data_IF_595639902623
#
_entry.id   IF_595639902623
#
_cell.length_a   1.000
_cell.length_b   1.000
_cell.length_c   1.000
_cell.angle_alpha   90.00
_cell.angle_beta   90.00
_cell.angle_gamma   90.00
#
_symmetry.space_group_name_H-M   'P 1'
#
loop_
_entity.id
_entity.type
_entity.pdbx_description
1 polymer ?
#
# COMPACT_ATOMS: atom_id res chain seq x y z
N UNK A 1 15.96 15.16 -32.62
CA UNK A 1 14.57 14.88 -32.53
C UNK A 1 13.90 15.26 -31.09
N UNK A 2 12.73 15.92 -31.25
CA UNK A 2 12.46 16.90 -29.94
C UNK A 2 11.60 16.00 -29.49
N UNK A 3 11.35 15.69 -28.29
CA UNK A 3 10.57 15.05 -27.00
C UNK A 3 9.31 15.47 -27.04
N UNK A 4 8.75 15.20 -28.02
CA UNK A 4 7.33 16.01 -27.82
C UNK A 4 6.23 15.85 -27.35
N UNK A 5 6.66 15.69 -25.91
CA UNK A 5 5.10 15.47 -24.85
C UNK A 5 5.00 17.08 -24.06
N UNK A 6 3.63 17.07 -24.60
CA UNK A 6 2.98 18.56 -23.74
C UNK A 6 2.59 18.20 -22.50
N UNK A 7 2.99 19.37 -21.68
CA UNK A 7 2.19 19.09 -19.78
C UNK A 7 0.79 18.79 -20.22
N UNK A 8 0.29 18.23 -19.14
CA UNK A 8 -1.58 18.28 -19.08
C UNK A 8 -1.69 19.50 -19.48
N UNK A 9 -1.76 20.82 -19.10
CA UNK A 9 -2.71 21.98 -19.45
C UNK A 9 -2.62 22.65 -20.46
N UNK A 10 -1.10 21.92 -21.38
CA UNK A 10 -1.00 22.40 -22.66
C UNK A 10 -2.16 21.91 -23.50
N UNK A 11 -1.63 20.22 -23.23
CA UNK A 11 -2.40 19.87 -24.24
C UNK A 11 -4.02 19.76 -23.90
N UNK A 12 -4.38 20.10 -22.53
CA UNK A 12 -5.75 20.62 -22.26
C UNK A 12 -6.13 21.92 -23.53
N UNK A 13 -5.32 22.99 -23.68
CA UNK A 13 -5.23 24.12 -24.07
C UNK A 13 -5.35 23.77 -25.49
N UNK A 14 -4.47 22.60 -26.05
CA UNK A 14 -4.79 22.11 -27.16
C UNK A 14 -5.88 21.75 -27.71
N UNK A 15 -6.68 21.13 -26.74
CA UNK A 15 -7.96 20.14 -27.06
C UNK A 15 -8.66 21.02 -26.91
N UNK A 16 -9.31 22.14 -25.82
CA UNK A 16 -9.68 23.22 -25.97
C UNK A 16 -10.19 23.90 -27.62
N UNK A 17 -9.10 23.87 -28.21
CA UNK A 17 -9.28 24.50 -29.72
C UNK A 17 -10.14 23.85 -30.84
N UNK A 18 -10.63 22.18 -30.35
CA UNK A 18 -11.05 21.44 -30.86
C UNK A 18 -12.70 20.98 -31.12
N UNK A 19 -13.29 21.18 -32.14
CA UNK A 19 -14.24 21.29 -31.64
C UNK A 19 -15.20 19.46 -31.47
N UNK A 20 -16.52 19.35 -31.16
CA UNK A 20 -16.87 18.00 -30.94
C UNK A 20 -16.60 17.09 -32.03
N UNK A 21 -16.82 17.37 -33.33
CA UNK A 21 -16.69 16.56 -34.56
C UNK A 21 -14.91 16.15 -34.35
N UNK A 22 -13.76 17.03 -34.47
CA UNK A 22 -12.78 16.83 -34.93
C UNK A 22 -12.20 16.01 -33.62
N UNK A 23 -12.43 16.40 -32.61
CA UNK A 23 -12.37 15.85 -30.70
C UNK A 23 -12.97 14.18 -30.85
N UNK A 24 -14.33 13.70 -31.95
CA UNK A 24 -14.42 12.64 -31.89
C UNK A 24 -13.58 11.66 -33.08
N UNK A 25 -13.05 12.71 -34.09
CA UNK A 25 -12.03 12.02 -35.11
C UNK A 25 -11.03 11.41 -34.62
N UNK A 26 -10.33 12.54 -33.62
CA UNK A 26 -8.92 12.69 -32.85
C UNK A 26 -9.46 10.95 -32.09
N UNK A 27 -10.52 11.22 -31.60
CA UNK A 27 -10.26 9.88 -30.68
C UNK A 27 -10.45 8.50 -31.51
N UNK A 28 -10.98 8.25 -32.56
CA UNK A 28 -11.72 7.33 -33.53
C UNK A 28 -10.22 7.01 -34.11
N UNK A 29 -9.46 7.95 -34.89
CA UNK A 29 -8.16 7.39 -35.25
C UNK A 29 -7.12 6.88 -34.00
N UNK A 30 -6.89 7.34 -33.10
CA UNK A 30 -6.62 6.96 -31.73
C UNK A 30 -7.01 6.01 -31.26
N UNK A 31 -8.42 5.06 -31.49
CA UNK A 31 -8.85 3.65 -30.86
C UNK A 31 -8.34 2.87 -31.82
N UNK A 32 -8.60 3.49 -33.20
CA UNK A 32 -8.49 2.41 -34.62
C UNK A 32 -6.95 1.47 -34.52
N UNK A 33 -5.95 2.99 -34.40
CA UNK A 33 -4.25 2.56 -34.49
C UNK A 33 -3.81 2.44 -33.17
N UNK A 34 -4.41 2.37 -32.25
CA UNK A 34 -4.09 2.04 -30.84
C UNK A 34 -3.57 0.64 -30.57
N UNK A 35 -2.73 -0.04 -29.94
CA UNK A 35 -2.81 -1.19 -28.81
C UNK A 35 -4.02 -1.39 -28.42
N UNK A 36 -4.21 -3.12 -28.66
CA UNK A 36 -5.30 -3.32 -27.88
C UNK A 36 -5.33 -3.26 -26.60
N UNK A 37 -4.58 -2.94 -25.38
CA UNK A 37 -4.43 -2.08 -24.03
C UNK A 37 -4.75 -0.45 -23.82
N UNK A 38 -4.17 -0.10 -25.08
CA UNK A 38 -4.57 1.41 -25.51
C UNK A 38 -6.07 1.86 -25.66
N UNK A 39 -6.36 0.75 -26.38
CA UNK A 39 -8.21 0.48 -26.98
C UNK A 39 -8.41 0.80 -25.76
N UNK A 40 -8.48 -0.54 -24.95
CA UNK A 40 -9.14 -1.07 -23.19
C UNK A 40 -8.99 0.13 -22.48
N UNK A 41 -8.01 1.02 -22.46
CA UNK A 41 -7.67 2.67 -21.74
C UNK A 41 -8.71 3.23 -22.31
N UNK A 42 -9.03 3.58 -23.64
CA UNK A 42 -9.81 4.61 -24.54
C UNK A 42 -11.48 3.80 -23.51
N UNK A 43 -11.51 2.90 -24.27
CA UNK A 43 -12.91 2.55 -23.63
C UNK A 43 -13.57 2.58 -21.85
N UNK A 44 -12.21 2.40 -21.31
CA UNK A 44 -11.80 2.58 -19.72
C UNK A 44 -13.03 3.75 -19.31
N UNK A 45 -12.50 5.17 -20.14
CA UNK A 45 -12.35 6.31 -19.94
C UNK A 45 -13.99 6.70 -20.22
N UNK A 46 -14.28 5.76 -21.89
CA UNK A 46 -15.39 6.42 -22.21
C UNK A 46 -17.43 5.65 -21.28
N UNK A 47 -16.79 4.27 -21.45
CA UNK A 47 -17.90 3.24 -20.43
C UNK A 47 -17.06 2.38 -19.05
N UNK A 48 -17.43 3.18 -18.13
CA UNK A 48 -16.83 2.30 -17.21
C UNK A 48 -17.08 1.18 -16.88
N UNK A 49 -18.35 0.65 -17.11
CA UNK A 49 -19.21 -0.57 -17.01
C UNK A 49 -18.50 -1.29 -17.71
N UNK A 50 -17.80 -1.14 -19.05
CA UNK A 50 -18.26 -1.69 -20.08
C UNK A 50 -16.52 -2.16 -19.72
N UNK A 51 -15.30 -1.54 -18.97
CA UNK A 51 -14.28 -2.10 -18.55
C UNK A 51 -14.15 -2.60 -17.22
N UNK A 52 -15.03 -2.74 -16.32
CA UNK A 52 -15.55 -3.60 -15.42
C UNK A 52 -16.34 -4.87 -15.88
N UNK A 53 -17.07 -4.92 -17.01
CA UNK A 53 -17.36 -5.97 -17.63
C UNK A 53 -16.06 -6.88 -18.18
N UNK A 54 -15.24 -6.32 -18.78
CA UNK A 54 -13.83 -6.91 -19.46
C UNK A 54 -12.94 -7.16 -18.64
N UNK A 55 -12.76 -6.58 -17.05
CA UNK A 55 -12.01 -6.95 -16.12
C UNK A 55 -12.23 -8.39 -15.59
N UNK A 56 -13.66 -8.24 -15.26
CA UNK A 56 -14.41 -9.60 -14.99
C UNK A 56 -14.34 -10.82 -15.78
N UNK A 57 -14.25 -10.34 -17.22
CA UNK A 57 -13.78 -11.67 -18.09
C UNK A 57 -12.63 -11.99 -18.42
N UNK A 58 -11.55 -11.47 -17.88
CA UNK A 58 -9.92 -11.77 -18.29
C UNK A 58 -9.52 -12.16 -16.68
N UNK A 59 -10.38 -12.01 -15.82
CA UNK A 59 -10.19 -12.71 -14.69
C UNK A 59 -10.39 -14.14 -14.32
N UNK A 60 -8.99 -14.88 -14.72
CA UNK A 60 -8.81 -16.19 -14.51
C UNK A 60 -8.75 -16.52 -13.03
N UNK A 61 -9.41 -17.41 -12.43
CA UNK A 61 -9.50 -17.06 -10.88
C UNK A 61 -8.51 -17.19 -10.24
N UNK A 62 -7.64 -15.76 -9.47
CA UNK A 62 -6.06 -16.26 -8.67
C UNK A 62 -6.55 -17.30 -7.73
N UNK A 63 -6.02 -18.47 -7.99
CA UNK A 63 -6.16 -19.18 -6.99
C UNK A 63 -4.78 -17.99 -5.15
N UNK A 64 -5.76 -18.30 -4.57
CA UNK A 64 -5.37 -16.95 -3.48
C UNK A 64 -4.07 -17.83 -2.73
N UNK A 65 -4.51 -19.23 -2.18
CA UNK A 65 -3.19 -19.93 -1.30
C UNK A 65 -2.48 -20.18 -1.86
N UNK A 66 -2.62 -20.44 -3.40
CA UNK A 66 -0.61 -20.42 -4.29
C UNK A 66 -0.19 -19.77 -4.29
N UNK A 67 -0.99 -17.75 -4.37
CA UNK A 67 -0.33 -16.30 -4.44
C UNK A 67 0.46 -16.30 -3.35
N UNK A 68 -0.15 -16.37 -1.86
CA UNK A 68 0.28 -16.45 -0.55
C UNK A 68 1.47 -17.38 -0.10
N UNK A 69 1.66 -18.36 -0.98
CA UNK A 69 2.87 -19.49 -0.81
C UNK A 69 4.56 -18.81 -1.46
N UNK A 70 3.70 -18.25 -2.85
CA UNK A 70 4.77 -17.58 -3.87
C UNK A 70 5.17 -16.16 -3.03
N UNK A 71 4.34 -15.53 -2.87
CA UNK A 71 4.87 -14.20 -2.12
C UNK A 71 5.47 -14.46 -0.95
N UNK A 72 5.37 -15.46 -0.11
CA UNK A 72 6.20 -15.92 1.30
C UNK A 72 7.56 -16.01 0.80
N UNK A 73 7.56 -17.36 0.01
CA UNK A 73 8.76 -17.54 -0.97
C UNK A 73 9.74 -16.64 -1.38
N UNK A 74 9.14 -15.09 -2.14
CA UNK A 74 9.48 -14.29 -3.00
C UNK A 74 10.27 -14.02 -1.28
N UNK A 75 9.90 -13.39 -0.56
CA UNK A 75 9.92 -12.39 0.29
C UNK A 75 10.98 -13.36 1.16
N UNK A 76 10.88 -13.75 1.19
CA UNK A 76 12.41 -14.80 2.21
C UNK A 76 13.45 -14.76 1.61
N UNK A 77 13.52 -15.50 0.29
CA UNK A 77 14.36 -15.28 -1.02
C UNK A 77 15.08 -13.70 -0.57
N UNK A 78 14.65 -12.83 -0.78
CA UNK A 78 14.87 -11.67 -0.60
C UNK A 78 15.46 -11.32 0.25
N UNK A 79 14.71 -11.36 1.46
CA UNK A 79 15.47 -11.59 3.03
C UNK A 79 16.40 -12.12 3.05
N UNK A 80 16.68 -13.33 2.61
CA UNK A 80 17.83 -14.24 2.49
C UNK A 80 19.51 -13.71 1.85
N UNK A 81 18.49 -12.55 1.14
CA UNK A 81 19.89 -12.36 0.06
C UNK A 81 19.85 -12.95 -1.42
N UNK A 82 18.95 -13.55 -1.35
CA UNK A 82 18.90 -14.27 -3.06
C UNK A 82 19.25 -13.23 -4.59
N UNK A 83 18.58 -12.31 -3.95
CA UNK A 83 18.43 -11.05 -5.07
C UNK A 83 19.70 -10.47 -5.39
N UNK A 84 20.51 -10.37 -4.31
CA UNK A 84 22.10 -9.62 -4.16
C UNK A 84 22.65 -10.35 -5.09
N UNK A 85 22.91 -11.99 -4.55
CA UNK A 85 24.23 -12.39 -4.71
C UNK A 85 24.25 -13.17 -5.74
N UNK A 86 25.19 -14.50 -6.08
CA UNK A 86 25.27 -15.34 -7.28
C UNK A 86 24.75 -16.74 -6.48
N UNK A 87 23.28 -16.99 -5.63
CA UNK A 87 22.47 -17.46 -5.02
C UNK A 87 22.51 -18.36 -6.18
N UNK A 88 22.28 -19.88 -6.05
CA UNK A 88 21.36 -20.76 -7.20
C UNK A 88 20.02 -21.10 -7.48
N UNK A 89 19.03 -20.53 -6.05
CA UNK A 89 17.99 -20.45 -5.78
C UNK A 89 17.11 -19.69 -6.81
N UNK A 90 17.94 -18.42 -6.89
CA UNK A 90 17.48 -17.59 -7.93
C UNK A 90 18.45 -17.18 -9.09
N UNK A 91 17.18 -17.63 -10.13
CA UNK A 91 18.30 -17.21 -11.33
C UNK A 91 19.00 -15.85 -12.12
N UNK A 92 19.73 -15.48 -12.31
CA UNK A 92 20.51 -14.52 -12.95
C UNK A 92 19.05 -13.21 -13.69
N UNK A 93 18.76 -14.31 -14.34
CA UNK A 93 16.98 -13.19 -15.51
C UNK A 93 16.59 -12.88 -14.53
N UNK A 94 16.00 -13.96 -12.99
CA UNK A 94 14.93 -12.99 -12.53
C UNK A 94 15.43 -12.13 -11.19
N UNK A 95 16.30 -12.28 -11.15
CA UNK A 95 17.25 -11.33 -10.04
C UNK A 95 17.03 -9.62 -10.74
N UNK A 96 17.35 -9.93 -12.41
CA UNK A 96 17.30 -8.60 -12.82
C UNK A 96 15.67 -8.27 -13.15
N UNK A 97 14.98 -9.18 -13.06
CA UNK A 97 13.66 -8.94 -13.56
C UNK A 97 12.43 -8.85 -11.74
N UNK A 98 13.14 -9.08 -11.10
CA UNK A 98 12.61 -9.08 -9.73
C UNK A 98 11.50 -7.60 -9.53
N UNK A 99 11.64 -6.83 -9.82
CA UNK A 99 10.13 -5.58 -10.06
C UNK A 99 9.25 -6.31 -10.52
N UNK A 100 8.97 -6.76 -11.82
CA UNK A 100 8.12 -7.34 -12.32
C UNK A 100 7.89 -8.70 -11.85
N UNK A 101 8.47 -9.53 -11.33
CA UNK A 101 7.37 -10.61 -10.40
C UNK A 101 6.67 -10.00 -9.31
N UNK A 102 7.42 -8.93 -8.34
CA UNK A 102 6.94 -7.95 -7.36
C UNK A 102 5.37 -7.64 -7.93
N UNK A 103 5.47 -6.60 -9.08
CA UNK A 103 4.79 -5.98 -9.61
C UNK A 103 3.58 -7.36 -9.91
N UNK A 104 3.87 -8.47 -10.42
CA UNK A 104 2.93 -9.57 -10.60
C UNK A 104 1.98 -9.90 -9.19
N UNK A 105 3.00 -10.16 -8.16
CA UNK A 105 2.37 -10.43 -7.54
C UNK A 105 1.26 -9.42 -6.28
N UNK A 106 1.40 -8.47 -6.93
CA UNK A 106 0.70 -7.30 -6.28
C UNK A 106 -0.68 -7.22 -6.88
N UNK A 107 -0.36 -7.36 -8.04
CA UNK A 107 -1.56 -6.99 -9.36
C UNK A 107 -2.31 -8.12 -8.99
N UNK A 108 -1.79 -9.47 -8.44
CA UNK A 108 -2.44 -11.01 -8.67
C UNK A 108 -3.20 -10.73 -7.18
N UNK A 109 -2.87 -10.23 -5.93
CA UNK A 109 -3.12 -10.08 -4.27
C UNK A 109 -4.20 -8.92 -4.73
N UNK A 110 -4.19 -7.34 -5.62
CA UNK A 110 -5.10 -6.86 -5.40
C UNK A 110 -6.17 -7.53 -6.41
N UNK A 111 -6.71 -8.74 -7.90
CA UNK A 111 -7.32 -9.27 -8.01
C UNK A 111 -8.18 -10.33 -7.40
N UNK A 112 -7.17 -10.98 -6.60
CA UNK A 112 -7.79 -12.03 -5.47
C UNK A 112 -8.47 -11.33 -4.31
N UNK A 113 -7.88 -10.09 -4.04
CA UNK A 113 -9.04 -9.38 -2.49
C UNK A 113 -10.19 -8.99 -3.38
N UNK A 114 -10.61 -8.79 -4.95
CA UNK A 114 -11.90 -8.72 -5.07
C UNK A 114 -12.71 -10.00 -5.53
N UNK A 115 -12.17 -11.06 -4.64
CA UNK A 115 -13.39 -12.18 -4.51
C UNK A 115 -13.52 -12.35 -3.08
N UNK A 116 -14.11 -13.62 -2.59
CA UNK A 116 -14.98 -13.55 -0.90
C UNK A 116 -14.18 -14.52 -0.16
N UNK A 117 -12.74 -15.12 -0.08
CA UNK A 117 -11.95 -15.49 -0.03
C UNK A 117 -10.71 -15.11 0.31
N UNK A 118 -10.65 -13.63 0.97
CA UNK A 118 -9.83 -12.77 1.48
C UNK A 118 -8.32 -13.02 1.56
N UNK A 119 -8.48 -14.38 3.09
CA UNK A 119 -7.74 -14.51 3.79
C UNK A 119 -6.12 -14.56 3.45
N UNK A 120 -6.12 -15.71 2.39
CA UNK A 120 -4.64 -15.55 1.61
C UNK A 120 -4.09 -15.10 0.83
N UNK A 121 -5.05 -13.62 0.33
CA UNK A 121 -5.01 -12.51 -0.71
C UNK A 121 -4.26 -11.35 0.30
N UNK A 122 -4.97 -11.10 1.42
CA UNK A 122 -4.52 -10.17 2.66
C UNK A 122 -3.37 -10.36 2.63
N UNK A 123 -3.05 -11.48 3.85
CA UNK A 123 -1.87 -12.03 4.04
C UNK A 123 -1.12 -12.29 2.73
N UNK A 124 -1.07 -12.60 1.54
CA UNK A 124 -0.06 -12.08 0.20
C UNK A 124 0.35 -10.52 0.06
N UNK A 125 -0.76 -9.68 0.84
CA UNK A 125 -0.38 -8.33 0.00
C UNK A 125 -0.34 -7.57 1.40
N UNK A 126 0.25 -8.27 2.46
CA UNK A 126 0.78 -7.34 3.57
C UNK A 126 1.86 -8.16 3.86
N UNK A 127 2.16 -9.12 3.32
CA UNK A 127 3.67 -10.23 3.05
C UNK A 127 4.61 -9.22 2.39
N UNK A 128 3.85 -8.24 1.12
CA UNK A 128 4.50 -7.49 -0.03
C UNK A 128 4.76 -6.13 0.36
N UNK A 129 3.55 -5.38 1.32
CA UNK A 129 4.02 -4.27 2.15
C UNK A 129 5.00 -4.38 3.03
N UNK A 130 5.27 -5.29 3.96
CA UNK A 130 6.22 -5.75 4.81
C UNK A 130 7.50 -5.51 4.41
N UNK A 131 7.56 -6.36 2.89
CA UNK A 131 9.05 -6.25 2.44
C UNK A 131 9.11 -4.73 1.94
N UNK A 132 8.28 -4.10 1.49
CA UNK A 132 8.65 -2.43 1.12
C UNK A 132 8.57 -1.67 2.22
N UNK A 133 8.40 -1.53 2.98
CA UNK A 133 8.75 -1.12 4.73
C UNK A 133 9.78 -1.74 4.66
N UNK A 134 10.12 -2.53 4.91
CA UNK A 134 11.81 -3.03 5.12
C UNK A 134 12.51 -2.94 4.17
N UNK A 135 12.58 -2.16 2.75
CA UNK A 135 13.25 -2.22 1.52
C UNK A 135 13.65 -1.00 1.98
N UNK A 136 13.11 0.35 2.69
CA UNK A 136 13.46 1.48 2.87
C UNK A 136 15.46 1.55 3.67
N UNK A 137 15.03 0.53 4.66
CA UNK A 137 16.31 0.53 5.53
C UNK A 137 17.25 -0.45 4.83
N UNK A 138 16.79 -1.65 4.04
CA UNK A 138 17.68 -2.75 3.92
C UNK A 138 18.07 -2.58 2.14
N UNK A 139 18.51 -3.26 1.91
CA UNK A 139 19.13 -3.72 0.40
C UNK A 139 18.99 -5.33 0.01
N UNK A 140 17.87 -5.55 -0.43
CA UNK A 140 17.26 -6.86 -1.06
C UNK A 140 17.41 -7.08 -2.20
N UNK A 141 17.45 -6.10 -2.76
CA UNK A 141 17.89 -5.90 -4.34
C UNK A 141 18.58 -5.03 -5.01
N UNK A 142 19.17 -5.40 -5.84
CA UNK A 142 20.35 -3.78 -7.09
C UNK A 142 19.17 -2.81 -7.55
N UNK A 143 19.22 -2.32 -6.63
CA UNK A 143 18.08 -0.82 -6.60
C UNK A 143 18.16 0.28 -5.69
N UNK A 144 18.96 1.87 -6.49
CA UNK A 144 19.42 2.79 -5.27
C UNK A 144 17.74 2.56 -4.27
N UNK A 145 16.27 2.64 -5.11
CA UNK A 145 15.79 3.06 -4.68
C UNK A 145 14.20 2.02 -5.07
N UNK A 146 14.39 0.31 -4.72
CA UNK A 146 13.55 -0.58 -4.91
C UNK A 146 11.73 0.16 -5.14
N UNK A 147 10.88 0.67 -4.05
CA UNK A 147 10.01 0.91 -3.99
C UNK A 147 9.73 2.20 -5.31
N UNK A 148 10.28 2.55 -5.86
CA UNK A 148 10.23 3.59 -6.95
C UNK A 148 10.32 2.92 -8.04
N UNK A 149 11.33 2.14 -8.18
CA UNK A 149 11.49 1.28 -9.85
C UNK A 149 10.29 -0.09 -9.52
N UNK A 150 9.95 -0.60 -8.30
CA UNK A 150 8.79 -1.36 -8.62
C UNK A 150 7.26 -0.63 -9.02
N UNK A 151 7.43 0.62 -8.93
CA UNK A 151 6.33 1.44 -8.74
C UNK A 151 4.99 1.30 -8.33
N UNK A 152 5.73 0.54 -7.06
CA UNK A 152 4.50 -0.20 -5.44
C UNK A 152 4.05 1.47 -4.99
N UNK A 153 2.62 1.68 -4.79
CA UNK A 153 1.94 2.37 -3.96
C UNK A 153 1.67 1.79 -2.36
N UNK A 154 2.34 1.85 -1.26
CA UNK A 154 1.84 1.24 -0.47
C UNK A 154 0.68 1.71 0.28
N UNK A 155 0.38 3.00 0.37
CA UNK A 155 -0.58 3.38 1.03
C UNK A 155 -1.83 3.09 0.05
N UNK A 156 -2.22 3.06 -1.20
CA UNK A 156 -3.42 2.17 -2.22
C UNK A 156 -3.06 0.41 -1.95
N UNK A 157 -2.23 0.05 -2.17
CA UNK A 157 -2.16 -1.55 -1.49
C UNK A 157 -3.08 -1.64 -0.23
N UNK A 158 -2.78 -0.97 0.94
CA UNK A 158 -3.10 -0.94 1.91
C UNK A 158 -4.35 -1.19 1.92
N UNK A 159 -5.02 0.13 1.62
CA UNK A 159 -6.52 0.78 0.72
C UNK A 159 -7.11 -0.44 0.75
N UNK A 160 -6.77 -0.85 -0.96
CA UNK A 160 -7.56 -2.22 -1.36
C UNK A 160 -7.74 -3.46 -0.19
N UNK A 161 -6.17 -3.41 0.63
CA UNK A 161 -6.63 -4.92 1.37
C UNK A 161 -7.59 -4.44 2.46
N UNK A 162 -7.36 -3.81 3.30
CA UNK A 162 -8.33 -3.06 4.40
C UNK A 162 -9.40 -3.02 4.11
N UNK A 163 -9.93 -2.13 2.85
CA UNK A 163 -11.46 -2.68 2.59
C UNK A 163 -11.72 -3.32 2.17
N UNK A 164 -11.42 -4.50 1.56
CA UNK A 164 -11.63 -6.11 1.45
C UNK A 164 -11.82 -6.58 2.91
N UNK A 165 -10.76 -6.84 4.11
CA UNK A 165 -11.05 -7.21 5.40
C UNK A 165 -12.45 -6.75 5.84
N UNK A 166 -12.72 -4.98 5.37
CA UNK A 166 -13.66 -4.81 6.36
C UNK A 166 -15.14 -4.91 5.69
N UNK A 167 -15.05 -5.43 4.68
CA UNK A 167 -16.03 -5.59 3.85
C UNK A 167 -16.57 -7.18 4.30
N UNK A 168 -15.64 -8.09 3.47
CA UNK A 168 -15.68 -9.59 4.05
C UNK A 168 -15.50 -10.06 5.48
N UNK A 169 -14.98 -9.51 6.49
CA UNK A 169 -14.54 -10.20 7.90
C UNK A 169 -15.58 -8.66 8.99
N UNK A 170 -16.02 -7.64 8.17
CA UNK A 170 -16.42 -6.89 9.01
C UNK A 170 -15.62 -5.64 9.92
N UNK A 171 -16.39 -5.41 10.88
CA UNK A 171 -15.65 -3.97 11.36
C UNK A 171 -14.71 -4.45 12.06
N UNK A 172 -14.97 -5.67 13.13
CA UNK A 172 -14.25 -5.69 14.66
C UNK A 172 -13.08 -6.68 14.03
N UNK A 173 -12.79 -7.30 12.76
CA UNK A 173 -11.90 -7.91 12.41
C UNK A 173 -10.75 -7.08 11.57
N UNK A 174 -11.60 -6.20 11.14
CA UNK A 174 -10.79 -4.75 10.78
C UNK A 174 -9.94 -4.35 11.52
N UNK A 175 -10.37 -3.55 12.76
CA UNK A 175 -9.87 -3.22 13.54
C UNK A 175 -8.70 -4.09 14.13
N UNK A 176 -9.08 -5.37 14.38
CA UNK A 176 -7.87 -6.53 15.08
C UNK A 176 -6.93 -6.54 14.23
N UNK A 177 -7.27 -6.60 12.66
CA UNK A 177 -5.95 -7.11 11.28
C UNK A 177 -5.13 -5.53 11.60
N UNK A 178 -5.49 -4.48 11.40
CA UNK A 178 -5.33 -2.78 11.07
C UNK A 178 -4.53 -2.53 11.79
N UNK A 179 -5.05 -2.11 12.95
CA UNK A 179 -4.02 -1.47 14.42
C UNK A 179 -2.74 -2.59 14.09
N UNK A 180 -2.43 -4.12 14.36
CA UNK A 180 -1.28 -4.10 14.23
C UNK A 180 -0.26 -3.40 13.10
N UNK A 181 -0.88 -3.96 11.74
CA UNK A 181 -0.53 -3.73 10.46
C UNK A 181 0.12 -1.85 10.26
N UNK A 182 -0.90 -1.18 10.70
CA UNK A 182 -0.62 0.40 10.98
C UNK A 182 0.50 0.82 11.44
N UNK A 183 0.37 0.21 12.94
CA UNK A 183 1.46 0.56 13.73
C UNK A 183 3.26 -0.06 13.18
N UNK A 184 2.95 -0.84 12.46
CA UNK A 184 4.36 -1.14 11.95
C UNK A 184 4.81 -0.68 10.35
N UNK A 185 3.75 -0.15 9.69
CA UNK A 185 3.87 0.04 8.22
C UNK A 185 4.24 1.96 8.20
N UNK A 186 3.25 2.69 8.95
CA UNK A 186 3.13 4.36 8.60
C UNK A 186 4.63 4.73 8.85
N UNK A 187 4.15 5.55 7.87
CA UNK A 187 5.62 6.13 7.63
C UNK A 187 5.36 7.69 7.16
N UNK A 188 6.06 8.79 8.13
CA UNK A 188 5.80 10.13 7.81
C UNK A 188 6.53 10.92 6.52
N UNK A 189 7.67 10.09 6.27
CA UNK A 189 8.55 10.32 4.98
C UNK A 189 8.34 9.34 3.50
N UNK A 190 7.07 8.87 3.48
CA UNK A 190 6.52 7.49 2.30
C UNK A 190 7.70 6.38 3.45
N UNK A 191 7.56 5.41 2.02
CA UNK A 191 8.47 4.03 1.63
C UNK A 191 9.28 4.22 0.54
N UNK A 192 9.55 5.17 -0.07
CA UNK A 192 11.13 5.14 -0.95
C UNK A 192 12.19 5.72 -0.16
N UNK A 193 13.36 5.32 -0.34
CA UNK A 193 14.69 5.67 -0.03
C UNK A 193 14.89 6.86 0.18
N UNK A 194 14.39 8.06 -1.40
CA UNK A 194 14.92 9.23 -1.20
C UNK A 194 13.94 10.15 -0.87
N UNK A 195 12.79 9.71 -0.83
CA UNK A 195 11.74 10.79 -0.67
C UNK A 195 11.09 11.48 -1.65
N UNK A 196 11.28 10.85 -3.01
CA UNK A 196 11.46 11.59 -4.37
C UNK A 196 10.93 11.12 -5.26
N UNK A 197 10.33 11.28 -6.45
CA UNK A 197 10.16 10.41 -7.55
C UNK A 197 8.22 9.94 -7.46
N UNK A 198 8.02 9.40 -8.80
CA UNK A 198 6.43 9.03 -8.89
C UNK A 198 5.66 8.40 -7.80
N UNK A 199 6.41 7.50 -7.15
CA UNK A 199 5.36 6.47 -6.18
C UNK A 199 5.02 7.95 -5.39
N UNK A 200 6.15 9.19 -4.33
CA UNK A 200 5.74 9.29 -3.76
C UNK A 200 4.47 10.68 -3.94
N UNK A 201 4.67 10.98 -4.93
CA UNK A 201 3.46 11.69 -5.46
C UNK A 201 1.96 10.96 -5.46
N UNK A 202 2.06 9.83 -5.72
CA UNK A 202 0.82 8.97 -5.46
C UNK A 202 0.87 8.53 -4.15
N UNK A 203 1.44 8.26 -2.90
CA UNK A 203 1.90 8.36 -1.78
C UNK A 203 0.35 8.95 -0.98
N UNK A 204 0.11 8.73 0.04
CA UNK A 204 -0.87 9.38 1.11
C UNK A 204 -0.38 8.76 2.28
N UNK A 205 -0.76 9.19 3.49
CA UNK A 205 -0.43 8.12 4.93
C UNK A 205 -1.41 7.55 5.05
N UNK A 206 -1.22 6.70 5.65
CA UNK A 206 -1.82 5.91 6.39
C UNK A 206 -3.18 5.86 7.35
N UNK A 207 -2.33 6.89 7.89
CA UNK A 207 -3.27 8.00 8.88
C UNK A 207 -4.42 7.96 8.11
N UNK A 208 -4.26 9.23 7.29
CA UNK A 208 -5.20 9.58 6.21
C UNK A 208 -6.50 8.31 5.31
N UNK A 209 -6.16 6.89 5.13
CA UNK A 209 -6.24 5.98 4.74
C UNK A 209 -7.66 5.58 5.68
N UNK A 210 -6.80 4.84 6.91
CA UNK A 210 -7.49 4.71 8.47
C UNK A 210 -8.67 6.00 8.54
N UNK A 211 -8.51 6.78 8.60
CA UNK A 211 -9.34 8.14 9.02
C UNK A 211 -11.04 7.86 7.84
N UNK A 212 -10.26 7.86 6.72
CA UNK A 212 -11.28 7.92 5.58
C UNK A 212 -12.65 6.26 5.29
N UNK A 213 -11.17 5.26 6.54
CA UNK A 213 -12.10 4.49 6.22
C UNK A 213 -13.05 3.81 8.20
N UNK A 214 -13.12 5.42 8.75
CA UNK A 214 -13.50 5.35 10.36
C UNK A 214 -14.94 6.33 10.34
N UNK A 215 -16.17 6.14 9.55
CA UNK A 215 -17.15 7.29 8.94
C UNK A 215 -18.15 7.75 10.40
N UNK A 216 -18.10 7.22 11.65
CA UNK A 216 -18.15 8.05 12.93
C UNK A 216 -18.24 7.54 13.73
N UNK A 217 -17.96 8.33 14.96
CA UNK A 217 -16.74 8.83 16.47
C UNK A 217 -16.50 7.27 16.42
N UNK A 218 -17.76 6.23 16.93
CA UNK A 218 -17.56 5.14 17.58
C UNK A 218 -16.72 3.95 16.92
N UNK A 219 -16.89 4.46 15.59
CA UNK A 219 -15.54 3.69 14.92
C UNK A 219 -14.21 4.07 15.23
N UNK A 220 -14.22 5.41 15.69
CA UNK A 220 -12.95 6.00 16.35
C UNK A 220 -12.58 5.41 17.58
N UNK A 221 -13.56 5.61 18.41
CA UNK A 221 -13.32 4.73 19.68
C UNK A 221 -12.64 3.46 19.56
N UNK A 222 -13.51 2.86 18.58
CA UNK A 222 -13.03 1.13 19.08
C UNK A 222 -11.92 1.07 18.51
N UNK A 223 -11.31 1.58 17.33
CA UNK A 223 -10.30 1.72 16.42
C UNK A 223 -8.94 2.07 17.26
N UNK A 224 -9.10 2.91 18.46
CA UNK A 224 -7.86 3.40 19.45
C UNK A 224 -8.08 2.14 20.21
N UNK A 225 -8.93 1.74 20.56
CA UNK A 225 -9.01 0.57 22.04
C UNK A 225 -8.05 -0.50 21.38
N UNK A 226 -8.45 -0.69 19.72
CA UNK A 226 -7.43 -2.17 19.68
C UNK A 226 -5.93 -1.44 19.10
N UNK A 227 -5.98 -0.35 19.02
CA UNK A 227 -4.59 0.47 18.83
C UNK A 227 -3.51 0.41 20.15
N UNK A 228 -4.70 0.74 21.50
CA UNK A 228 -3.87 0.37 22.37
C UNK A 228 -3.27 -0.68 22.67
N UNK A 229 -4.20 -1.32 22.14
CA UNK A 229 -4.07 -3.60 22.55
C UNK A 229 -2.83 -3.32 21.66
N UNK A 230 -2.41 -3.02 20.62
CA UNK A 230 -1.77 -3.34 19.40
C UNK A 230 -0.53 -2.78 20.21
N UNK A 231 -0.17 -1.51 20.52
CA UNK A 231 0.76 -0.82 21.13
C UNK A 231 1.55 -1.76 22.65
N UNK A 232 0.17 -2.09 23.47
CA UNK A 232 1.33 -2.79 24.61
C UNK A 232 1.53 -4.07 24.47
N UNK A 233 1.49 -4.87 23.57
CA UNK A 233 1.80 -5.89 22.80
C UNK A 233 3.62 -5.47 22.58
N UNK A 234 3.44 -4.42 21.80
CA UNK A 234 4.59 -4.26 20.89
C UNK A 234 5.98 -3.61 22.29
N UNK A 235 4.87 -3.22 23.01
CA UNK A 235 6.00 -2.74 24.19
C UNK A 235 6.53 -4.04 25.21
N UNK A 236 5.37 -5.00 25.27
CA UNK A 236 5.82 -6.55 25.89
C UNK A 236 7.20 -7.01 24.69
N UNK A 237 6.92 -7.46 23.82
CA UNK A 237 7.89 -7.56 22.63
C UNK A 237 8.91 -6.91 22.88
N UNK A 238 9.33 -5.75 22.75
CA UNK A 238 10.64 -5.11 23.06
C UNK A 238 10.92 -5.08 24.18
N UNK A 239 10.82 -5.61 25.44
CA UNK A 239 11.09 -6.58 26.85
C UNK A 239 11.67 -7.41 26.88
N UNK A 240 11.19 -8.52 25.62
CA UNK A 240 11.61 -10.17 25.95
C UNK A 240 12.47 -10.05 24.76
N UNK A 241 12.76 -9.56 23.95
CA UNK A 241 13.90 -9.32 23.31
C UNK A 241 15.15 -8.88 23.72
N UNK A 242 15.88 -9.74 23.83
CA UNK A 242 17.41 -9.49 24.04
C UNK A 242 18.55 -9.26 23.40
N UNK A 243 17.90 -9.40 22.34
CA UNK A 243 18.72 -9.58 20.56
C UNK A 243 17.92 -8.25 20.20
N UNK A 244 19.29 -7.55 20.00
CA UNK A 244 19.12 -5.98 18.64
C UNK A 244 18.94 -6.76 17.62
N UNK A 245 17.71 -7.19 17.39
CA UNK A 245 16.51 -6.53 16.14
C UNK A 245 16.72 -5.22 16.14
N UNK A 246 17.12 -4.35 14.91
CA UNK A 246 17.05 -3.37 14.93
C UNK A 246 15.68 -2.79 14.41
N UNK A 247 15.32 -2.66 15.40
CA UNK A 247 13.69 -2.06 15.03
C UNK A 247 13.87 -0.71 15.02
N UNK A 248 12.77 -0.11 13.90
CA UNK A 248 12.42 2.03 14.45
C UNK A 248 12.35 1.90 15.53
N UNK A 249 13.26 2.99 15.80
CA UNK A 249 13.73 4.22 17.08
C UNK A 249 12.14 4.55 17.60
N UNK A 250 12.88 4.28 19.06
CA UNK A 250 10.80 5.23 19.76
C UNK A 250 10.84 6.52 18.92
N UNK A 251 11.78 7.16 18.72
CA UNK A 251 11.99 8.72 18.17
C UNK A 251 11.05 8.24 16.33
N UNK A 252 11.63 7.71 15.69
CA UNK A 252 10.74 7.80 14.40
C UNK A 252 9.50 6.95 14.20
N UNK A 253 9.58 5.73 15.42
CA UNK A 253 7.73 5.72 15.24
C UNK A 253 6.84 6.83 15.80
N UNK A 254 7.35 7.74 16.58
CA UNK A 254 6.84 8.86 17.27
C UNK A 254 6.99 9.58 16.09
N UNK A 255 7.40 9.68 15.44
CA UNK A 255 7.73 11.10 14.47
C UNK A 255 6.29 10.10 12.97
N UNK A 256 6.73 8.93 13.00
CA UNK A 256 5.58 8.57 11.93
C UNK A 256 4.17 8.64 12.21
N UNK A 257 4.31 8.11 13.62
CA UNK A 257 2.64 8.10 14.18
C UNK A 257 2.04 9.59 15.04
N UNK A 258 2.95 10.33 14.80
CA UNK A 258 2.27 12.29 15.16
C UNK A 258 1.17 12.34 14.64
N UNK A 259 0.57 12.18 13.16
CA UNK A 259 -0.53 12.59 12.07
C UNK A 259 -2.06 12.20 13.07
N UNK A 260 -1.81 10.72 13.46
CA UNK A 260 -2.30 9.84 13.96
C UNK A 260 -3.30 10.02 15.37
N UNK A 261 -1.74 10.48 16.01
CA UNK A 261 -2.13 11.01 17.53
C UNK A 261 -2.81 12.48 17.45
N UNK A 262 -2.22 13.24 16.16
CA UNK A 262 -2.96 14.59 16.58
C UNK A 262 -4.74 14.35 16.02
N UNK A 263 -4.79 13.58 14.95
CA UNK A 263 -6.59 13.29 14.94
C UNK A 263 -7.28 12.35 15.82
N UNK A 264 -6.62 11.80 16.63
CA UNK A 264 -7.40 10.86 18.17
C UNK A 264 -7.70 12.12 18.84
N UNK A 265 -6.34 13.15 19.25
CA UNK A 265 -7.14 14.05 19.70
C UNK A 265 -8.15 15.03 19.66
N UNK A 266 -8.04 15.31 18.02
CA UNK A 266 -9.03 15.91 17.36
C UNK A 266 -10.26 15.36 17.54
N UNK A 267 -10.78 14.13 17.72
CA UNK A 267 -11.93 13.27 17.11
C UNK A 267 -12.13 12.44 18.47
N UNK A 268 -11.29 12.30 19.72
CA UNK A 268 -11.64 11.89 20.97
C UNK A 268 -11.69 12.81 22.28
N UNK A 269 -11.24 13.75 22.00
CA UNK A 269 -10.81 14.96 23.04
C UNK A 269 -12.45 14.98 24.01
N UNK A 270 -13.25 15.28 23.83
CA UNK A 270 -14.68 15.56 24.10
C UNK A 270 -15.37 14.48 24.70
N UNK A 271 -15.08 12.81 24.38
CA UNK A 271 -15.90 11.93 24.26
C UNK A 271 -16.00 10.72 25.65
N UNK A 272 -16.58 9.79 25.60
CA UNK A 272 -16.31 8.82 26.70
C UNK A 272 -15.04 7.71 26.41
N UNK A 273 -14.44 8.13 25.78
CA UNK A 273 -13.12 7.80 25.13
C UNK A 273 -11.99 8.50 26.12
N UNK A 274 -11.87 9.72 26.47
CA UNK A 274 -10.89 10.30 27.42
C UNK A 274 -9.53 9.55 27.76
N UNK A 275 -10.15 8.67 28.53
CA UNK A 275 -9.11 7.75 29.39
C UNK A 275 -8.29 6.85 28.41
N UNK A 276 -8.90 6.23 27.45
CA UNK A 276 -8.43 5.65 26.06
C UNK A 276 -7.04 6.65 25.44
N UNK A 277 -7.61 7.85 25.46
CA UNK A 277 -7.01 8.85 24.64
C UNK A 277 -5.56 8.85 25.48
N UNK A 278 -5.57 9.80 26.44
CA UNK A 278 -4.76 9.86 27.89
C UNK A 278 -3.45 8.70 27.88
N UNK A 279 -4.29 7.14 27.89
CA UNK A 279 -3.26 6.67 28.05
C UNK A 279 -2.65 6.17 26.70
N UNK A 280 -2.79 6.25 25.09
CA UNK A 280 -2.49 6.37 24.30
C UNK A 280 -1.38 7.20 24.04
N UNK A 281 -1.63 9.01 24.65
CA UNK A 281 -0.56 9.86 24.59
C UNK A 281 0.42 9.66 25.82
N UNK A 282 0.33 8.89 26.62
CA UNK A 282 1.28 8.46 27.78
C UNK A 282 1.89 7.14 27.68
N UNK A 283 1.89 6.35 26.58
CA UNK A 283 2.14 5.23 26.14
C UNK A 283 3.67 4.81 26.33
N UNK A 284 4.32 3.92 26.96
CA UNK A 284 5.68 3.96 27.06
C UNK A 284 6.60 3.15 25.33
N UNK A 285 5.71 2.88 24.91
CA UNK A 285 6.22 2.72 23.46
C UNK A 285 6.05 4.25 22.35
N UNK A 286 5.61 5.00 22.93
CA UNK A 286 5.51 6.49 22.35
C UNK A 286 6.53 7.72 22.57
N UNK A 287 6.81 7.24 24.64
CA UNK A 287 7.81 8.17 25.14
C UNK A 287 9.24 7.07 25.53
N UNK A 288 10.04 7.64 25.54
CA UNK A 288 11.26 7.78 25.92
C UNK A 288 11.31 7.88 27.69
N UNK A 289 11.71 6.90 28.27
CA UNK A 289 12.01 6.81 29.72
C UNK A 289 12.69 7.90 29.71
N UNK A 290 12.07 9.44 30.88
CA UNK A 290 13.28 10.40 31.32
C UNK A 290 14.16 9.62 32.33
#
# INVERSE_FOLDING_TARGET
MVNGRLSRDDFYAVLGQLDEADLKKALWTLYWRGSADFRDRIMAAIDPAVAAAQASKKATPVDAVRLESEVKEFAALAREGAYLGRDRRVSPKERTRWRFIFRSHATAATQALAGHDIIPAASAMATLIDLAGEMRARDYFRSEDPIEAARFVVSEAAAVMWSAIRREQGHDAFCEQVAPQFLRWESCWGWTRRGEGWVVEQETSLTQVIAGMLPIPDAWGQFAEVYLRALDAEAGRSRSSSRRTEGMSLRARRENLAEWHAMLQERLADGEYHDTLDRIMNHPALKSRK
#
